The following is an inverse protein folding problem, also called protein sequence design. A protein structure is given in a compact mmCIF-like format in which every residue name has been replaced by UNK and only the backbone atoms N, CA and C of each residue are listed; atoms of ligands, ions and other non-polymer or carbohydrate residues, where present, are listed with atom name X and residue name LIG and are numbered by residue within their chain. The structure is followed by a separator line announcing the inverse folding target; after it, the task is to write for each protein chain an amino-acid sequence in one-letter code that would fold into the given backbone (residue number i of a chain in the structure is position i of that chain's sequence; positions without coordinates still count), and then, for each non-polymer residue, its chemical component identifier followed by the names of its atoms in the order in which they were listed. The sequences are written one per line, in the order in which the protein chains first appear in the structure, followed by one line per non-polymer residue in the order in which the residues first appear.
data_IF_543951641961
#
_entry.id   IF_543951641961
#
_cell.length_a   1.000
_cell.length_b   1.000
_cell.length_c   1.000
_cell.angle_alpha   90.00
_cell.angle_beta   90.00
_cell.angle_gamma   90.00
#
_symmetry.space_group_name_H-M   'P 1'
#
loop_
_entity.id
_entity.type
_entity.pdbx_description
1 polymer ?
#
# COMPACT_ATOMS: atom_id res chain seq x y z
N UNK A 1 16.67 8.60 15.62
CA UNK A 1 17.07 6.94 15.79
C UNK A 1 15.60 6.58 15.07
N UNK A 2 15.74 5.27 14.62
CA UNK A 2 14.08 4.53 13.55
C UNK A 2 13.46 3.60 14.04
N UNK A 3 12.09 3.74 13.71
CA UNK A 3 11.66 2.21 15.04
C UNK A 3 12.44 0.81 14.36
N UNK A 4 12.45 0.76 12.80
CA UNK A 4 13.13 -0.26 12.64
C UNK A 4 14.79 -0.84 13.62
N UNK A 5 15.45 0.50 13.16
CA UNK A 5 16.74 0.32 13.78
C UNK A 5 16.47 -0.32 14.84
N UNK A 6 15.71 0.58 16.15
CA UNK A 6 15.22 -0.03 17.92
C UNK A 6 14.98 -1.52 17.69
N UNK A 7 13.98 -1.88 17.08
CA UNK A 7 13.46 -3.07 16.98
C UNK A 7 14.81 -4.43 16.52
N UNK A 8 15.84 -3.95 15.35
CA UNK A 8 16.75 -4.91 15.34
C UNK A 8 17.59 -5.08 16.60
N UNK A 9 18.01 -3.74 17.16
CA UNK A 9 18.59 -3.97 18.77
C UNK A 9 17.79 -4.89 19.55
N UNK A 10 16.52 -4.81 19.60
CA UNK A 10 15.67 -5.54 21.14
C UNK A 10 15.51 -6.83 20.78
N UNK A 11 15.99 -7.07 19.00
CA UNK A 11 15.82 -8.47 18.99
C UNK A 11 16.78 -9.07 19.21
N UNK A 12 18.02 -8.56 18.73
CA UNK A 12 19.23 -9.06 19.23
C UNK A 12 19.48 -9.15 20.78
N UNK A 13 18.89 -8.05 21.65
CA UNK A 13 19.17 -8.16 22.82
C UNK A 13 18.37 -9.50 23.32
N UNK A 14 17.16 -9.60 23.20
CA UNK A 14 16.29 -11.09 23.48
C UNK A 14 17.04 -12.36 22.70
N UNK A 15 17.46 -11.98 21.64
CA UNK A 15 18.44 -13.30 21.34
C UNK A 15 19.54 -13.52 22.42
N UNK A 16 20.26 -12.80 23.08
CA UNK A 16 21.45 -12.77 24.10
C UNK A 16 20.72 -13.57 25.47
N UNK A 17 19.46 -12.80 26.01
CA UNK A 17 19.20 -13.30 26.93
C UNK A 17 18.49 -14.63 26.59
N UNK A 18 17.71 -15.60 25.91
CA UNK A 18 17.42 -16.13 24.97
C UNK A 18 15.29 -16.01 25.36
N UNK A 19 14.96 -14.46 25.72
CA UNK A 19 13.86 -14.35 25.84
C UNK A 19 13.01 -14.37 24.12
N UNK A 20 12.03 -14.53 24.31
CA UNK A 20 10.90 -14.37 22.88
C UNK A 20 11.63 -12.98 22.37
N UNK A 21 11.47 -12.80 20.37
CA UNK A 21 11.76 -11.91 20.27
C UNK A 21 10.53 -10.63 19.74
N UNK A 22 10.33 -9.63 20.25
CA UNK A 22 9.70 -8.83 20.37
C UNK A 22 8.65 -8.67 18.99
N UNK A 23 7.35 -8.28 18.97
CA UNK A 23 6.37 -8.74 17.75
C UNK A 23 7.16 -7.43 16.40
N UNK A 24 7.30 -7.82 15.59
CA UNK A 24 7.94 -7.14 14.38
C UNK A 24 6.44 -5.87 14.24
N UNK A 25 6.94 -4.58 14.65
CA UNK A 25 6.42 -3.21 14.00
C UNK A 25 5.61 -2.95 12.54
N UNK A 26 4.30 -2.75 12.57
CA UNK A 26 3.78 -2.75 11.40
C UNK A 26 3.04 -3.75 11.36
N UNK A 27 2.84 -5.54 11.98
CA UNK A 27 2.10 -6.05 11.62
C UNK A 27 0.45 -5.35 11.64
N UNK A 28 -0.07 -4.29 12.38
CA UNK A 28 -1.03 -4.10 12.18
C UNK A 28 -1.63 -2.67 11.21
N UNK A 29 -0.45 -2.24 10.68
CA UNK A 29 -0.39 -0.86 10.01
C UNK A 29 -0.87 -1.43 8.76
N UNK A 30 -0.71 -2.74 7.90
CA UNK A 30 -1.60 -3.33 7.30
C UNK A 30 -2.70 -3.14 7.21
N UNK A 31 -3.71 -3.30 8.01
CA UNK A 31 -4.80 -3.13 8.44
C UNK A 31 -5.23 -1.87 8.31
N UNK A 32 -5.25 -0.58 8.46
CA UNK A 32 -4.96 0.61 8.75
C UNK A 32 -4.72 1.24 6.96
N UNK A 33 -3.83 0.42 6.42
CA UNK A 33 -3.72 0.71 5.04
C UNK A 33 -4.48 -0.10 4.27
N UNK A 34 -5.26 -1.05 4.55
CA UNK A 34 -6.28 -1.23 3.68
C UNK A 34 -7.68 -0.52 3.91
N UNK A 35 -7.85 0.06 5.19
CA UNK A 35 -8.71 0.93 5.71
C UNK A 35 -8.74 2.14 5.06
N UNK A 36 -7.45 2.49 4.64
CA UNK A 36 -7.17 4.34 3.85
C UNK A 36 -8.20 3.45 2.46
N UNK A 37 -7.71 2.36 1.97
CA UNK A 37 -7.89 1.74 0.73
C UNK A 37 -9.21 2.19 0.12
N UNK A 38 -10.03 1.40 1.29
CA UNK A 38 -11.21 1.10 1.43
C UNK A 38 -11.98 2.64 1.24
N UNK A 39 -11.42 3.48 2.61
CA UNK A 39 -11.96 5.05 2.47
C UNK A 39 -11.57 6.05 1.17
N UNK A 40 -10.72 5.51 0.52
CA UNK A 40 -9.96 6.37 -0.78
C UNK A 40 -10.82 5.82 -2.28
N UNK A 41 -11.78 4.55 -1.46
CA UNK A 41 -12.46 3.39 -2.78
C UNK A 41 -13.74 4.11 -2.97
N UNK A 42 -14.50 4.78 -1.62
CA UNK A 42 -15.47 5.13 -0.95
C UNK A 42 -15.30 6.69 -1.41
N UNK A 43 -14.65 7.50 -1.10
CA UNK A 43 -14.46 8.66 -1.92
C UNK A 43 -14.61 9.08 -3.27
N UNK A 44 -13.83 7.77 -3.85
CA UNK A 44 -14.11 7.90 -5.43
C UNK A 44 -15.51 7.75 -5.98
N UNK A 45 -16.15 6.97 -4.90
CA UNK A 45 -17.49 6.16 -5.55
C UNK A 45 -18.95 7.56 -5.40
N UNK A 46 -18.22 8.41 -4.65
CA UNK A 46 -18.63 9.79 -3.96
C UNK A 46 -18.62 10.71 -5.16
N UNK A 47 -17.80 11.13 -5.53
CA UNK A 47 -16.96 11.55 -6.34
C UNK A 47 -17.19 11.33 -7.97
N UNK A 48 -18.16 10.45 -8.24
CA UNK A 48 -18.82 10.24 -9.69
C UNK A 48 -17.87 9.00 -10.11
N UNK A 49 -16.31 8.49 -9.44
CA UNK A 49 -15.87 7.63 -10.27
C UNK A 49 -15.62 6.30 -10.22
N UNK A 50 -15.48 5.21 -11.36
CA UNK A 50 -15.37 4.19 -10.41
C UNK A 50 -14.46 3.93 -9.88
N UNK A 51 -15.15 2.98 -8.65
CA UNK A 51 -14.43 2.32 -7.33
C UNK A 51 -13.20 1.49 -7.78
N UNK A 52 -13.22 0.88 -8.79
CA UNK A 52 -12.22 -0.08 -9.26
C UNK A 52 -12.09 0.22 -10.73
N UNK A 53 -10.88 0.08 -11.05
CA UNK A 53 -10.21 0.12 -12.52
C UNK A 53 -10.24 1.15 -13.04
N UNK A 54 -10.62 2.26 -12.37
CA UNK A 54 -9.88 3.84 -12.81
C UNK A 54 -9.08 3.97 -13.00
N UNK A 55 -7.51 3.59 -12.87
CA UNK A 55 -6.45 3.56 -13.35
C UNK A 55 -5.98 2.68 -14.37
N UNK A 56 -6.61 1.54 -14.29
CA UNK A 56 -6.39 0.16 -15.58
C UNK A 56 -7.08 1.17 -16.75
N UNK A 57 -8.09 1.41 -16.48
CA UNK A 57 -9.10 2.20 -17.68
C UNK A 57 -9.18 3.13 -18.17
N UNK A 58 -8.44 3.88 -17.41
CA UNK A 58 -7.21 5.43 -16.98
C UNK A 58 -6.07 4.96 -18.53
N UNK A 59 -5.83 4.07 -18.22
CA UNK A 59 -4.52 3.44 -18.97
C UNK A 59 -4.72 2.97 -20.32
N UNK A 60 -6.00 2.26 -20.31
CA UNK A 60 -6.47 0.87 -21.34
C UNK A 60 -7.04 2.32 -22.01
N UNK A 61 -7.36 3.76 -21.47
CA UNK A 61 -7.95 4.64 -22.62
C UNK A 61 -6.58 5.13 -23.41
N UNK A 62 -5.45 5.86 -22.48
CA UNK A 62 -4.04 6.03 -22.97
C UNK A 62 -3.69 5.71 -24.15
N UNK A 63 -3.48 3.95 -24.05
CA UNK A 63 -3.13 3.35 -24.79
C UNK A 63 -3.68 3.49 -26.02
N UNK A 64 -4.93 3.43 -25.82
CA UNK A 64 -5.84 2.77 -27.15
C UNK A 64 -6.22 3.94 -27.71
N UNK A 65 -5.69 5.33 -27.60
CA UNK A 65 -5.53 6.46 -27.99
C UNK A 65 -4.15 6.86 -28.56
N UNK A 66 -3.47 6.57 -27.99
CA UNK A 66 -1.54 6.10 -28.61
C UNK A 66 -1.39 5.01 -29.93
N UNK A 67 -2.90 4.02 -29.99
CA UNK A 67 -2.62 3.41 -31.00
C UNK A 67 -3.10 4.01 -32.19
N UNK A 68 -4.39 4.74 -31.78
CA UNK A 68 -5.25 5.54 -32.46
C UNK A 68 -4.11 6.68 -33.63
N UNK A 69 -3.62 7.38 -32.78
CA UNK A 69 -2.30 8.51 -33.47
C UNK A 69 -1.24 8.33 -34.09
N UNK A 70 -0.74 6.93 -33.74
CA UNK A 70 0.16 6.00 -34.66
C UNK A 70 0.02 5.38 -35.96
N UNK A 71 -1.16 5.58 -36.41
CA UNK A 71 -2.07 5.05 -37.60
C UNK A 71 -2.46 5.51 -38.54
N UNK A 72 -1.81 7.09 -39.04
CA UNK A 72 -2.21 8.07 -39.76
C UNK A 72 -0.83 8.07 -40.47
#
# INVERSE_FOLDING_TARGET
MSITQQYALDVYRASLHGEPAPPAPGRHDWRTVRELRDYRRFEAVIAGRPARGGIRAALARLTHTRHRAAGC
#
